data_IF_769190185701
#
_entry.id   IF_769190185701
#
_cell.length_a   1.000
_cell.length_b   1.000
_cell.length_c   1.000
_cell.angle_alpha   90.00
_cell.angle_beta   90.00
_cell.angle_gamma   90.00
#
_symmetry.space_group_name_H-M   'P 1'
#
loop_
_entity.id
_entity.type
_entity.pdbx_description
1 polymer ?
#
# COMPACT_ATOMS: atom_id res chain seq x y z
N UNK A 1 -76.56 -58.33 -3.93
CA UNK A 1 -75.07 -58.40 -4.35
C UNK A 1 -74.48 -57.19 -4.56
N UNK A 2 -73.58 -56.83 -2.98
CA UNK A 2 -73.08 -55.69 -2.78
C UNK A 2 -71.99 -55.01 -3.73
N UNK A 3 -72.04 -54.10 -4.83
CA UNK A 3 -70.56 -53.62 -5.25
C UNK A 3 -70.24 -52.41 -4.25
N UNK A 4 -69.35 -52.94 -3.61
CA UNK A 4 -68.36 -52.38 -2.72
C UNK A 4 -67.66 -51.29 -3.85
N UNK A 5 -68.49 -50.21 -4.03
CA UNK A 5 -67.23 -48.82 -4.55
C UNK A 5 -66.56 -48.28 -2.92
N UNK A 6 -65.24 -49.17 -3.19
CA UNK A 6 -64.28 -48.26 -2.41
C UNK A 6 -63.51 -47.13 -2.82
N UNK A 7 -64.32 -46.07 -1.87
CA UNK A 7 -64.26 -44.48 -2.37
C UNK A 7 -62.56 -44.47 -1.97
N UNK A 8 -61.73 -44.47 -3.00
CA UNK A 8 -60.47 -43.87 -2.94
C UNK A 8 -60.53 -42.57 -2.48
N UNK A 9 -60.17 -42.44 -0.98
CA UNK A 9 -59.69 -41.45 -0.42
C UNK A 9 -58.32 -40.70 -1.18
N UNK A 10 -58.98 -39.77 -2.31
CA UNK A 10 -57.15 -38.79 -2.78
C UNK A 10 -56.67 -38.09 -1.60
N UNK A 11 -55.89 -38.80 -0.87
CA UNK A 11 -54.77 -37.69 -0.09
C UNK A 11 -54.33 -37.10 -1.39
N UNK A 12 -55.30 -35.56 -1.43
CA UNK A 12 -54.97 -34.41 -1.72
C UNK A 12 -53.15 -34.39 -1.14
N UNK A 13 -52.14 -34.24 -1.21
CA UNK A 13 -50.87 -33.80 -0.55
C UNK A 13 -51.74 -32.11 -1.16
N UNK A 14 -51.64 -31.28 -0.28
CA UNK A 14 -51.59 -29.81 -0.02
C UNK A 14 -50.61 -29.58 -0.25
N UNK A 15 -49.41 -29.40 -1.91
CA UNK A 15 -48.47 -28.91 -1.86
C UNK A 15 -48.57 -27.49 -1.34
N UNK A 16 -48.25 -27.24 -0.12
CA UNK A 16 -48.47 -25.82 -0.10
C UNK A 16 -46.88 -25.27 -0.78
N UNK A 17 -46.80 -24.52 -1.77
CA UNK A 17 -46.58 -24.23 -2.78
C UNK A 17 -46.27 -22.88 -1.51
N UNK A 18 -44.74 -22.77 -1.06
CA UNK A 18 -44.30 -21.82 -0.13
C UNK A 18 -44.36 -20.48 -1.21
N UNK A 19 -45.21 -20.24 -1.67
CA UNK A 19 -45.06 -18.33 -2.33
C UNK A 19 -44.32 -17.74 -1.37
N UNK A 20 -43.23 -17.27 -1.58
CA UNK A 20 -42.78 -16.94 -0.42
C UNK A 20 -43.19 -15.17 -1.47
N UNK A 21 -44.32 -14.52 -0.51
CA UNK A 21 -44.42 -12.91 -1.02
C UNK A 21 -43.82 -12.01 -0.44
N UNK A 22 -42.42 -12.02 -1.80
CA UNK A 22 -41.59 -10.94 -1.65
C UNK A 22 -42.04 -9.40 -0.56
N UNK A 23 -44.18 -9.23 -0.76
CA UNK A 23 -44.08 -7.95 -0.41
C UNK A 23 -44.51 -7.97 1.19
N UNK A 24 -45.01 -9.36 1.43
CA UNK A 24 -45.16 -9.55 2.86
C UNK A 24 -43.71 -10.06 3.76
N UNK A 25 -42.25 -9.96 2.64
CA UNK A 25 -41.47 -10.06 3.88
C UNK A 25 -40.93 -8.52 3.32
N UNK A 26 -41.12 -8.16 2.66
CA UNK A 26 -40.46 -6.54 2.93
C UNK A 26 -41.42 -5.62 3.76
N UNK A 27 -42.46 -6.17 3.60
CA UNK A 27 -43.61 -5.25 5.19
C UNK A 27 -43.11 -5.40 6.47
N UNK A 28 -42.66 -6.71 6.76
CA UNK A 28 -42.35 -7.71 7.76
C UNK A 28 -40.30 -6.96 7.95
N UNK A 29 -40.10 -6.79 6.71
CA UNK A 29 -38.89 -5.95 6.91
C UNK A 29 -38.74 -4.62 7.90
N UNK A 30 -39.55 -3.87 6.97
CA UNK A 30 -39.93 -2.56 7.18
C UNK A 30 -40.28 -1.94 8.76
N UNK A 31 -41.26 -3.26 9.27
CA UNK A 31 -41.97 -3.28 10.43
C UNK A 31 -40.65 -3.75 11.54
N UNK A 32 -39.30 -4.60 11.11
CA UNK A 32 -38.30 -4.30 12.23
C UNK A 32 -36.94 -3.48 11.85
N UNK A 33 -37.50 -2.57 10.73
CA UNK A 33 -36.17 -1.64 10.41
C UNK A 33 -35.73 -0.42 11.45
N UNK A 34 -36.48 -0.27 12.45
CA UNK A 34 -36.09 0.14 13.47
C UNK A 34 -34.91 -0.21 14.23
N UNK A 35 -35.06 -1.64 14.76
CA UNK A 35 -33.94 -2.89 15.48
C UNK A 35 -32.70 -2.53 14.13
N UNK A 36 -32.90 -2.79 12.74
CA UNK A 36 -31.97 -2.69 11.90
C UNK A 36 -31.14 -1.86 12.15
N UNK A 37 -31.76 -0.61 11.93
CA UNK A 37 -31.12 0.87 12.19
C UNK A 37 -30.39 0.86 13.25
N UNK A 38 -30.77 1.01 14.54
CA UNK A 38 -29.98 0.48 15.36
C UNK A 38 -28.61 -0.33 15.70
N UNK A 39 -29.11 -1.61 15.21
CA UNK A 39 -28.17 -2.38 15.16
C UNK A 39 -26.80 -2.15 14.14
N UNK A 40 -27.08 -1.52 13.10
CA UNK A 40 -26.29 -1.02 11.86
C UNK A 40 -25.41 0.28 12.62
N UNK A 41 -26.24 1.04 13.40
CA UNK A 41 -25.47 2.37 14.09
C UNK A 41 -24.23 2.00 15.27
N UNK A 42 -24.89 0.36 15.60
CA UNK A 42 -23.83 0.11 16.94
C UNK A 42 -22.75 -0.53 16.31
N UNK A 43 -23.07 -1.34 15.08
CA UNK A 43 -22.05 -1.91 14.64
C UNK A 43 -20.92 -0.85 14.07
N UNK A 44 -21.26 0.30 13.35
CA UNK A 44 -20.85 1.24 12.75
C UNK A 44 -20.17 1.85 13.47
N UNK A 45 -20.35 2.27 15.21
CA UNK A 45 -19.45 3.12 15.95
C UNK A 45 -18.16 1.61 16.67
N UNK A 46 -18.98 0.50 16.50
CA UNK A 46 -18.01 -0.19 17.13
C UNK A 46 -16.65 -0.55 15.98
N UNK A 47 -17.12 -0.58 14.72
CA UNK A 47 -16.20 -0.65 13.92
C UNK A 47 -15.22 0.79 13.62
N UNK A 48 -16.21 1.71 13.57
CA UNK A 48 -15.16 3.07 13.77
C UNK A 48 -14.13 3.08 15.35
N UNK A 49 -14.57 3.17 16.35
CA UNK A 49 -13.77 2.68 17.22
C UNK A 49 -12.66 1.44 17.13
N UNK A 50 -13.22 0.21 16.65
CA UNK A 50 -11.93 -0.39 16.06
C UNK A 50 -10.61 0.67 15.37
N UNK A 51 -11.65 0.85 14.09
CA UNK A 51 -10.18 1.38 13.23
C UNK A 51 -9.25 2.67 13.59
N UNK A 52 -9.75 3.25 14.64
CA UNK A 52 -9.41 4.07 15.32
C UNK A 52 -7.99 3.90 16.17
N UNK A 53 -8.52 2.44 16.88
CA UNK A 53 -7.59 2.42 17.76
C UNK A 53 -6.77 1.02 17.31
N UNK A 54 -7.05 0.49 16.48
CA UNK A 54 -6.47 -0.55 15.92
C UNK A 54 -5.78 -0.40 14.77
N UNK A 55 -5.67 0.75 14.02
CA UNK A 55 -5.00 1.24 12.56
C UNK A 55 -4.48 2.47 13.09
N UNK A 56 -2.97 1.78 13.02
CA UNK A 56 -2.15 3.32 12.80
C UNK A 56 -2.22 3.75 11.69
N UNK A 57 -2.59 4.82 11.16
CA UNK A 57 -2.19 5.87 9.74
C UNK A 57 -1.00 5.81 9.56
N UNK A 58 -0.44 5.29 8.02
CA UNK A 58 0.51 5.28 7.73
C UNK A 58 1.09 6.33 6.36
N UNK A 59 1.93 7.21 6.66
CA UNK A 59 2.20 8.32 5.57
C UNK A 59 3.52 7.96 4.89
N UNK A 60 3.11 8.42 3.50
CA UNK A 60 4.15 7.98 2.43
C UNK A 60 4.35 9.33 1.93
N UNK A 61 5.92 9.33 2.15
CA UNK A 61 6.59 10.60 1.39
C UNK A 61 7.80 10.25 0.02
N UNK A 62 7.24 10.85 -0.94
CA UNK A 62 8.47 10.38 -1.78
C UNK A 62 9.25 11.40 -2.44
N UNK A 63 11.09 11.20 -2.79
CA UNK A 63 11.55 11.85 -3.17
C UNK A 63 12.18 11.56 -4.41
N UNK A 64 12.40 12.34 -5.84
CA UNK A 64 13.18 11.84 -6.54
C UNK A 64 14.11 12.59 -7.15
N UNK A 65 15.10 11.97 -7.53
CA UNK A 65 16.81 12.02 -7.82
C UNK A 65 16.87 12.34 -9.52
N UNK A 66 17.46 12.67 -10.05
CA UNK A 66 17.72 12.70 -11.58
C UNK A 66 19.43 12.29 -11.48
N UNK A 67 19.70 11.18 -12.14
CA UNK A 67 21.27 11.21 -12.01
C UNK A 67 21.72 11.45 -13.95
N UNK A 68 22.39 12.36 -13.81
CA UNK A 68 22.86 12.85 -14.70
C UNK A 68 24.61 12.74 -15.03
N UNK A 69 25.03 12.42 -15.92
CA UNK A 69 26.38 11.63 -16.45
C UNK A 69 26.73 12.98 -16.96
N UNK A 70 27.71 13.79 -16.13
CA UNK A 70 28.15 14.89 -16.32
C UNK A 70 29.57 14.72 -17.40
N UNK A 71 29.25 13.79 -18.14
CA UNK A 71 30.69 13.79 -19.41
C UNK A 71 30.49 14.09 -20.73
N UNK A 72 30.08 15.47 -20.95
CA UNK A 72 30.31 16.07 -22.14
C UNK A 72 28.90 16.35 -23.27
N UNK A 73 29.21 17.31 -23.69
CA UNK A 73 28.24 17.78 -24.53
C UNK A 73 27.46 17.43 -25.58
N UNK A 74 27.41 15.86 -25.72
CA UNK A 74 26.17 15.22 -26.47
C UNK A 74 25.72 14.08 -26.09
N UNK A 75 24.51 14.46 -26.03
CA UNK A 75 23.28 13.36 -25.78
C UNK A 75 23.51 12.17 -27.26
N UNK A 76 24.26 11.00 -26.93
CA UNK A 76 24.52 9.72 -27.69
C UNK A 76 23.20 8.79 -27.45
N UNK A 77 22.48 8.26 -28.39
CA UNK A 77 21.68 7.19 -27.10
C UNK A 77 22.45 5.61 -26.43
N UNK A 78 23.47 5.31 -26.87
CA UNK A 78 24.32 4.86 -26.10
C UNK A 78 24.34 5.85 -24.93
N UNK A 79 25.01 7.01 -24.25
CA UNK A 79 25.17 7.60 -23.05
C UNK A 79 23.25 7.66 -22.00
N UNK A 80 22.26 7.26 -22.77
CA UNK A 80 21.11 6.79 -22.46
C UNK A 80 20.95 5.77 -22.16
N UNK A 81 21.19 5.04 -22.68
CA UNK A 81 21.08 3.68 -21.74
C UNK A 81 22.47 3.04 -21.08
N UNK A 82 23.13 3.69 -20.84
CA UNK A 82 24.25 3.47 -20.07
C UNK A 82 23.48 4.16 -18.85
N UNK A 83 23.27 5.66 -18.32
CA UNK A 83 22.41 6.17 -17.49
C UNK A 83 21.31 5.18 -16.66
N UNK A 84 20.17 4.43 -17.59
CA UNK A 84 19.62 3.75 -17.50
C UNK A 84 20.28 2.96 -16.90
N UNK A 85 21.21 1.85 -16.98
CA UNK A 85 21.79 1.00 -16.56
C UNK A 85 22.60 1.49 -14.86
N UNK A 86 22.92 1.96 -14.98
CA UNK A 86 23.81 3.13 -13.63
C UNK A 86 22.49 3.73 -12.60
N UNK A 87 21.49 4.24 -12.70
CA UNK A 87 20.31 4.11 -12.43
C UNK A 87 19.67 2.95 -11.62
N UNK A 88 19.87 1.79 -12.24
CA UNK A 88 19.38 0.41 -11.91
C UNK A 88 20.55 -0.38 -10.25
N UNK A 89 21.42 0.00 -11.16
CA UNK A 89 22.97 0.01 -9.86
C UNK A 89 23.29 0.22 -9.01
N UNK A 90 22.25 2.12 -9.17
CA UNK A 90 21.84 2.86 -7.87
C UNK A 90 21.16 2.45 -6.92
N UNK A 91 19.87 1.67 -7.29
CA UNK A 91 18.89 0.89 -6.18
C UNK A 91 19.69 0.33 -5.23
N UNK A 92 20.95 -0.93 -5.51
CA UNK A 92 21.27 -1.13 -4.68
C UNK A 92 22.52 -0.36 -3.73
N UNK A 93 22.98 0.72 -3.87
CA UNK A 93 23.61 1.45 -3.19
C UNK A 93 22.76 2.11 -2.07
N UNK A 94 21.16 2.54 -2.39
CA UNK A 94 20.37 3.00 -1.69
C UNK A 94 19.95 1.73 -0.28
N UNK A 95 20.37 0.94 -0.68
CA UNK A 95 19.53 -0.19 -0.27
C UNK A 95 20.76 -0.87 1.29
N UNK A 96 22.20 -0.09 1.04
CA UNK A 96 23.44 -0.50 1.87
C UNK A 96 23.29 0.06 3.36
N UNK A 97 22.96 -0.82 4.14
CA UNK A 97 23.07 0.03 5.73
C UNK A 97 23.53 0.81 6.01
N UNK A 98 24.78 1.05 5.30
CA UNK A 98 25.31 2.53 5.98
C UNK A 98 24.75 3.50 5.26
N UNK A 99 23.65 3.48 4.26
CA UNK A 99 23.32 4.55 4.04
C UNK A 99 21.95 4.66 5.13
N UNK A 100 21.78 4.01 5.48
CA UNK A 100 20.04 4.18 6.60
C UNK A 100 21.25 4.32 7.93
N UNK A 101 22.02 3.79 8.35
CA UNK A 101 22.79 3.80 9.40
C UNK A 101 23.07 5.84 9.34
N UNK A 102 23.47 5.85 8.48
CA UNK A 102 24.00 7.73 8.13
C UNK A 102 22.58 8.72 8.58
N UNK A 103 21.54 7.74 7.76
CA UNK A 103 20.19 9.03 8.03
C UNK A 103 19.66 8.89 9.22
N UNK A 104 19.51 7.86 9.82
CA UNK A 104 19.23 7.54 11.37
C UNK A 104 20.40 8.28 12.23
N UNK A 105 21.57 9.05 12.20
CA UNK A 105 22.37 9.48 12.80
C UNK A 105 22.12 10.74 12.83
N UNK A 106 21.77 11.08 11.02
CA UNK A 106 21.11 12.58 11.14
C UNK A 106 20.08 13.04 11.84
N UNK A 107 18.59 12.00 11.52
CA UNK A 107 17.88 12.63 11.86
C UNK A 107 17.68 12.07 13.39
N UNK A 108 18.50 11.57 14.29
CA UNK A 108 18.55 10.95 15.60
C UNK A 108 17.36 9.79 15.74
N UNK A 109 16.72 9.27 14.73
CA UNK A 109 16.02 7.84 14.79
C UNK A 109 16.30 6.89 15.78
N UNK A 110 15.27 6.08 16.29
CA UNK A 110 15.69 4.79 16.87
C UNK A 110 15.13 3.85 16.28
N UNK A 111 15.59 3.82 15.55
CA UNK A 111 14.82 2.83 14.28
C UNK A 111 16.20 1.40 14.50
N UNK A 112 15.72 0.37 14.15
CA UNK A 112 16.99 -1.16 13.67
C UNK A 112 16.83 -1.13 12.01
N UNK A 113 17.89 -1.35 11.70
CA UNK A 113 18.25 -1.46 10.63
C UNK A 113 16.85 -2.37 9.83
N UNK A 114 16.58 -3.18 10.24
CA UNK A 114 15.71 -3.90 9.64
C UNK A 114 13.98 -3.58 9.54
N UNK A 115 14.02 -2.47 10.47
CA UNK A 115 12.67 -1.60 9.85
C UNK A 115 12.91 -0.56 9.53
N UNK A 116 13.73 -0.04 9.43
CA UNK A 116 14.58 1.13 8.18
C UNK A 116 13.88 0.51 6.92
N UNK A 117 14.55 -0.68 6.63
CA UNK A 117 14.74 -1.32 5.39
C UNK A 117 12.88 -1.65 4.89
N UNK A 118 12.29 -1.31 5.95
CA UNK A 118 10.45 -2.00 5.88
C UNK A 118 10.18 -0.91 5.39
N UNK A 119 10.59 0.16 5.87
CA UNK A 119 9.82 1.96 5.96
C UNK A 119 10.56 2.61 4.19
N UNK A 120 11.43 1.83 3.43
CA UNK A 120 12.46 2.21 2.56
C UNK A 120 11.93 1.99 1.21
N UNK A 121 11.37 2.00 0.25
CA UNK A 121 11.12 1.58 -1.31
C UNK A 121 11.98 2.23 -2.06
N UNK A 122 13.40 2.10 -2.61
CA UNK A 122 13.76 2.95 -4.04
C UNK A 122 13.64 1.73 -4.83
N UNK A 123 12.73 3.26 -6.22
CA UNK A 123 12.40 1.93 -7.52
C UNK A 123 13.31 2.94 -8.58
N UNK A 124 13.75 2.58 -9.45
CA UNK A 124 14.12 3.34 -11.00
C UNK A 124 12.64 2.74 -11.89
N UNK A 125 11.93 3.74 -12.02
CA UNK A 125 10.86 3.80 -13.09
C UNK A 125 11.23 3.25 -14.86
N UNK A 126 10.60 2.28 -14.57
CA UNK A 126 11.26 1.56 -16.07
C UNK A 126 12.29 2.18 -17.22
N UNK A 127 13.61 2.42 -17.50
CA UNK A 127 14.02 2.43 -18.50
C UNK A 127 15.02 3.86 -18.12
N UNK A 128 14.20 4.73 -17.41
CA UNK A 128 14.23 6.16 -17.16
C UNK A 128 15.67 6.91 -15.77
N UNK A 129 16.23 7.62 -15.61
CA UNK A 129 17.30 8.14 -15.06
C UNK A 129 16.98 8.54 -13.64
N UNK A 130 15.58 8.56 -13.21
CA UNK A 130 15.01 8.61 -12.00
C UNK A 130 14.74 7.86 -11.15
N UNK A 131 15.67 8.11 -10.28
CA UNK A 131 15.66 7.53 -9.15
C UNK A 131 14.43 7.58 -8.06
N UNK A 132 13.11 6.83 -7.51
CA UNK A 132 12.26 7.27 -6.55
C UNK A 132 12.49 6.86 -5.32
N UNK A 133 12.91 7.44 -4.12
CA UNK A 133 12.87 7.00 -3.04
C UNK A 133 11.57 7.04 -2.35
N UNK A 134 11.08 6.21 -1.93
CA UNK A 134 9.95 6.55 -1.33
C UNK A 134 10.09 5.87 0.63
N UNK A 135 9.36 6.66 1.09
CA UNK A 135 9.69 6.55 3.02
C UNK A 135 7.92 6.25 3.10
N UNK A 136 8.00 5.09 4.44
CA UNK A 136 6.64 5.66 4.89
C UNK A 136 7.12 4.99 6.77
N UNK A 137 5.93 5.88 7.03
CA UNK A 137 5.90 6.57 8.48
C UNK A 137 4.94 6.84 9.33
N UNK A 138 4.88 6.30 10.60
CA UNK A 138 3.48 6.99 11.02
C UNK A 138 3.10 8.40 11.69
N UNK A 139 4.62 9.20 11.10
CA UNK A 139 5.03 10.34 10.72
C UNK A 139 4.95 11.06 9.35
N UNK A 140 3.76 12.12 9.00
CA UNK A 140 4.28 12.43 8.08
C UNK A 140 5.53 13.76 8.06
N UNK A 141 5.93 13.77 8.90
CA UNK A 141 7.18 15.02 8.70
C UNK A 141 8.21 14.12 9.38
N UNK A 142 8.24 12.87 9.79
CA UNK A 142 9.54 11.96 9.57
C UNK A 142 9.44 11.44 8.41
N UNK A 143 8.37 10.93 7.38
CA UNK A 143 8.65 10.67 6.01
C UNK A 143 9.27 11.45 5.57
N UNK A 144 8.61 12.42 5.49
CA UNK A 144 9.25 13.49 4.72
C UNK A 144 10.88 13.64 4.52
N UNK A 145 11.19 14.17 5.95
CA UNK A 145 12.86 14.64 6.48
C UNK A 145 13.57 13.07 6.02
N UNK A 146 13.18 11.92 6.13
CA UNK A 146 13.80 10.90 6.12
C UNK A 146 13.93 10.54 4.72
N UNK A 147 12.98 11.06 3.56
CA UNK A 147 13.08 11.02 2.44
C UNK A 147 14.05 11.79 1.80
N UNK A 148 13.82 13.05 1.87
CA UNK A 148 14.99 14.15 1.75
C UNK A 148 16.25 13.70 2.03
N UNK A 149 16.97 13.67 3.29
CA UNK A 149 17.73 13.04 3.90
C UNK A 149 18.40 11.95 2.64
N UNK A 150 17.80 10.52 2.44
CA UNK A 150 18.47 9.88 1.99
C UNK A 150 18.89 10.63 0.77
N UNK A 151 17.98 11.22 -0.30
CA UNK A 151 18.31 11.66 -1.45
C UNK A 151 19.60 12.59 -1.31
N UNK A 152 19.72 13.62 -0.20
CA UNK A 152 20.81 14.34 -0.11
C UNK A 152 22.27 13.46 0.54
N UNK A 153 22.17 12.47 1.10
CA UNK A 153 23.20 11.53 1.54
C UNK A 153 23.51 11.25 0.75
N UNK A 154 23.37 10.44 -0.49
CA UNK A 154 23.34 9.91 -1.65
C UNK A 154 23.65 10.69 -2.43
N UNK A 155 23.40 12.00 -2.83
CA UNK A 155 24.21 12.85 -3.55
C UNK A 155 25.69 13.45 -3.61
N UNK A 156 25.84 13.34 -2.19
CA UNK A 156 27.02 13.05 -1.65
C UNK A 156 28.01 12.59 -1.97
N UNK A 157 27.70 11.09 -1.49
CA UNK A 157 28.01 9.96 -1.95
C UNK A 157 28.60 9.32 -3.57
N UNK A 158 27.65 10.11 -4.10
CA UNK A 158 27.65 9.50 -6.03
C UNK A 158 29.00 10.68 -6.44
N UNK A 159 29.31 11.95 -6.00
CA UNK A 159 30.08 12.97 -5.95
C UNK A 159 31.60 12.64 -5.48
N UNK A 160 31.56 12.16 -4.01
CA UNK A 160 32.83 12.06 -3.57
C UNK A 160 34.18 10.83 -4.48
N UNK A 161 33.54 9.73 -4.92
CA UNK A 161 34.64 8.52 -5.45
C UNK A 161 35.33 9.36 -6.36
N UNK A 162 35.25 9.92 -7.38
CA UNK A 162 35.78 11.06 -8.69
C UNK A 162 36.69 11.70 -8.09
N UNK A 163 36.58 12.32 -6.72
CA UNK A 163 37.28 12.99 -6.24
C UNK A 163 38.82 12.68 -5.73
N UNK A 164 38.70 11.17 -4.86
CA UNK A 164 39.83 10.57 -4.60
C UNK A 164 40.38 10.17 -5.57
N UNK A 165 39.84 9.29 -6.77
CA UNK A 165 40.52 8.97 -7.94
C UNK A 165 41.39 9.77 -8.18
N UNK A 166 41.28 11.23 -8.66
CA UNK A 166 42.65 12.13 -8.73
C UNK A 166 43.46 12.48 -8.14
N UNK A 167 44.04 11.60 -6.93
CA UNK A 167 44.95 12.42 -5.97
C UNK A 167 46.28 11.26 -6.33
N UNK A 168 45.79 9.90 -6.96
CA UNK A 168 46.53 9.15 -6.87
C UNK A 168 47.73 8.93 -8.47
#
# INVERSE_FOLDING_TARGET
MASEHQAISQHQVEQEETTIDLAELFYRLLDKAKFIIVAALLGAIIAFCATKFFMTPMYQASAKLYVLNSSGTSLNLSQIQLSSSLASDYVQVFDNWHVHEMVKRRLNLDYTYAQMGKMISVENPTNTRILKVTVQSDDPQEAADMALTYVQLSLIHISEPTRLALIS
#
